data_IF_124867891807
#
_entry.id   IF_124867891807
#
_cell.length_a   1.000
_cell.length_b   1.000
_cell.length_c   1.000
_cell.angle_alpha   90.00
_cell.angle_beta   90.00
_cell.angle_gamma   90.00
#
_symmetry.space_group_name_H-M   'P 1'
#
loop_
_entity.id
_entity.type
_entity.pdbx_description
1 polymer ?
#
# COMPACT_ATOMS: atom_id res chain seq x y z
N UNK A 1 -19.73 6.29 -23.31
CA UNK A 1 -18.79 5.83 -23.26
C UNK A 1 -18.69 4.92 -21.71
N UNK A 2 -18.75 3.49 -22.25
CA UNK A 2 -19.09 2.62 -21.80
C UNK A 2 -17.63 1.79 -20.79
N UNK A 3 -18.09 2.20 -19.14
CA UNK A 3 -16.86 2.16 -18.09
C UNK A 3 -16.35 0.73 -18.60
N UNK A 4 -15.05 0.47 -18.72
CA UNK A 4 -14.73 -0.65 -18.96
C UNK A 4 -14.71 -1.33 -17.21
N UNK A 5 -15.28 -2.67 -17.68
CA UNK A 5 -15.04 -3.49 -16.73
C UNK A 5 -13.83 -3.81 -16.07
N UNK A 6 -13.32 -3.30 -15.30
CA UNK A 6 -12.29 -3.55 -14.63
C UNK A 6 -11.95 -4.69 -14.39
N UNK A 7 -11.39 -5.72 -14.49
CA UNK A 7 -11.29 -6.87 -14.23
C UNK A 7 -10.28 -7.28 -13.02
N UNK A 8 -11.24 -7.91 -11.62
CA UNK A 8 -10.42 -8.47 -10.36
C UNK A 8 -10.82 -7.46 -9.21
N UNK A 9 -11.26 -7.90 -8.61
CA UNK A 9 -11.28 -7.43 -7.10
C UNK A 9 -10.12 -6.74 -6.91
N UNK A 10 -10.52 -5.94 -5.73
CA UNK A 10 -9.82 -5.10 -5.21
C UNK A 10 -8.93 -5.90 -4.20
N UNK A 11 -7.45 -5.40 -4.02
CA UNK A 11 -6.44 -6.21 -3.14
C UNK A 11 -5.63 -5.60 -2.09
N UNK A 12 -5.97 -6.04 -0.79
CA UNK A 12 -6.09 -5.38 -0.01
C UNK A 12 -4.40 -5.77 1.27
N UNK A 13 -3.76 -4.89 1.34
CA UNK A 13 -1.93 -4.81 2.00
C UNK A 13 -2.07 -4.16 3.55
N UNK A 14 -1.13 -4.43 3.96
CA UNK A 14 0.09 -2.85 4.74
C UNK A 14 1.13 -3.31 4.04
N UNK A 15 1.65 -2.15 4.83
CA UNK A 15 3.17 -1.60 4.76
C UNK A 15 3.46 -2.27 6.36
N UNK A 16 4.61 -3.01 6.03
CA UNK A 16 5.50 -3.59 6.83
C UNK A 16 6.82 -3.03 6.91
N UNK A 17 6.97 -2.21 7.84
CA UNK A 17 8.60 -1.37 8.14
C UNK A 17 9.15 -2.33 9.25
N UNK A 18 10.39 -2.67 8.53
CA UNK A 18 10.99 -3.60 9.53
C UNK A 18 12.04 -3.31 9.65
N UNK A 19 12.43 -1.76 9.41
CA UNK A 19 13.99 -1.06 10.29
C UNK A 19 13.11 0.26 9.97
N UNK A 20 13.01 1.06 11.28
CA UNK A 20 12.78 2.52 10.86
C UNK A 20 13.94 3.08 11.14
N UNK A 21 14.99 3.70 10.03
CA UNK A 21 15.69 4.09 9.98
C UNK A 21 15.83 6.02 10.18
N UNK A 22 14.73 6.12 10.71
CA UNK A 22 14.31 7.97 10.80
C UNK A 22 13.39 7.75 12.58
N UNK A 23 13.57 6.79 12.81
CA UNK A 23 12.89 6.77 14.39
C UNK A 23 11.63 7.61 14.74
N UNK A 24 10.52 7.62 13.45
CA UNK A 24 9.75 8.32 13.29
C UNK A 24 8.52 8.14 13.63
N UNK A 25 8.42 6.47 13.07
CA UNK A 25 7.22 5.75 13.07
C UNK A 25 7.19 4.46 13.96
N UNK A 26 8.30 4.10 14.47
CA UNK A 26 8.78 2.55 14.88
C UNK A 26 8.90 1.15 13.81
N UNK A 27 8.87 0.04 14.03
CA UNK A 27 8.61 -0.71 13.11
C UNK A 27 7.19 -1.41 13.41
N UNK A 28 7.09 -2.43 12.33
CA UNK A 28 5.63 -3.09 12.07
C UNK A 28 4.82 -2.31 11.34
N UNK A 29 3.46 -2.74 11.22
CA UNK A 29 2.23 -2.67 10.37
C UNK A 29 2.52 -0.66 10.54
N UNK A 30 3.02 0.19 9.47
CA UNK A 30 2.90 1.37 9.65
C UNK A 30 1.38 2.46 8.44
N UNK A 31 1.39 1.69 7.41
CA UNK A 31 0.15 1.75 7.00
C UNK A 31 -0.65 0.39 6.16
N UNK A 32 -2.41 1.26 6.18
CA UNK A 32 -3.11 -0.31 5.23
C UNK A 32 -3.27 0.47 4.33
N UNK A 33 -3.24 -0.31 2.94
CA UNK A 33 -3.32 -0.25 1.72
C UNK A 33 -4.49 -0.75 0.78
N UNK A 34 -5.00 -0.51 -0.66
CA UNK A 34 -5.65 -0.73 -1.29
C UNK A 34 -5.29 -0.71 -2.74
N UNK A 35 -4.72 -1.87 -3.53
CA UNK A 35 -4.51 -1.91 -4.54
C UNK A 35 -5.77 -2.22 -5.35
N UNK A 36 -6.46 -0.88 -6.16
CA UNK A 36 -7.62 -1.36 -6.76
C UNK A 36 -7.55 -1.42 -8.26
N UNK A 37 -8.69 -2.66 -8.68
CA UNK A 37 -8.71 -3.11 -10.09
C UNK A 37 -7.72 -2.31 -11.56
N UNK A 38 -7.87 -0.89 -11.74
CA UNK A 38 -7.47 -0.06 -12.42
C UNK A 38 -5.94 0.21 -12.23
N UNK A 39 -5.43 -0.30 -10.81
CA UNK A 39 -3.66 -0.10 -10.79
C UNK A 39 -3.61 0.47 -9.53
N UNK A 40 -4.58 1.97 -9.82
CA UNK A 40 -4.75 2.77 -8.47
C UNK A 40 -4.52 2.25 -7.02
N UNK A 41 -3.53 3.06 -6.35
CA UNK A 41 -3.61 2.27 -5.10
C UNK A 41 -3.97 3.41 -4.13
N UNK A 42 -4.71 3.36 -3.33
CA UNK A 42 -5.36 3.74 -1.58
C UNK A 42 -4.25 3.65 -0.32
N UNK A 43 -3.19 4.38 0.55
CA UNK A 43 -2.61 4.11 1.29
C UNK A 43 -3.11 5.16 2.58
N UNK A 44 -3.78 4.62 3.58
CA UNK A 44 -3.95 5.04 4.75
C UNK A 44 -2.85 5.06 5.84
N UNK A 45 -1.98 5.99 6.39
CA UNK A 45 -1.20 5.98 6.95
C UNK A 45 -1.25 6.12 8.77
N UNK A 46 -0.79 5.39 9.22
CA UNK A 46 -1.13 5.04 10.69
C UNK A 46 -0.25 6.04 11.78
N UNK A 47 -0.40 6.33 13.00
CA UNK A 47 -0.07 6.75 14.28
C UNK A 47 -0.78 8.69 14.17
N UNK A 48 0.12 9.44 14.91
CA UNK A 48 -0.04 10.57 16.09
C UNK A 48 -0.60 11.73 14.47
N UNK A 49 -0.47 11.26 13.22
CA UNK A 49 -1.12 12.41 12.12
C UNK A 49 -1.28 11.08 10.66
N UNK A 50 -2.52 10.89 10.88
CA UNK A 50 -2.88 10.14 10.08
C UNK A 50 -2.92 10.64 8.79
N UNK A 51 -2.99 9.89 7.51
CA UNK A 51 -2.76 10.82 6.40
C UNK A 51 -3.65 9.52 5.24
N UNK A 52 -4.52 10.00 4.42
CA UNK A 52 -4.54 9.04 3.06
C UNK A 52 -4.14 9.54 1.85
N UNK A 53 -2.97 9.04 0.83
CA UNK A 53 -2.77 9.31 -0.32
C UNK A 53 -3.33 8.16 -1.61
N UNK A 54 -3.67 8.84 -2.65
CA UNK A 54 -3.86 7.79 -3.65
C UNK A 54 -2.65 8.37 -4.75
N UNK A 55 -1.91 6.85 -5.09
CA UNK A 55 -1.20 7.06 -5.86
C UNK A 55 -1.53 5.91 -7.79
N UNK A 56 -0.66 6.65 -8.91
CA UNK A 56 -1.16 6.00 -9.79
C UNK A 56 -0.99 4.40 -9.76
N UNK A 57 0.03 4.04 -9.43
CA UNK A 57 0.46 2.64 -9.09
C UNK A 57 1.08 2.32 -7.49
N UNK A 58 1.00 0.61 -7.48
CA UNK A 58 1.73 0.16 -6.24
C UNK A 58 3.28 0.31 -6.46
N UNK A 59 3.96 0.29 -7.97
CA UNK A 59 5.03 0.62 -7.91
C UNK A 59 5.90 2.26 -7.35
N UNK A 60 5.24 3.47 -7.40
CA UNK A 60 5.27 4.67 -7.30
C UNK A 60 5.26 4.69 -5.96
N UNK A 61 4.13 4.13 -5.03
CA UNK A 61 3.99 3.71 -3.84
C UNK A 61 5.36 3.32 -3.01
N UNK A 62 6.18 2.41 -3.10
CA UNK A 62 7.12 1.87 -3.02
C UNK A 62 8.24 2.65 -3.42
N UNK A 63 8.50 2.89 -4.49
CA UNK A 63 9.63 3.46 -4.90
C UNK A 63 9.80 4.88 -3.61
N UNK A 64 8.75 5.33 -3.77
CA UNK A 64 9.19 6.62 -2.37
C UNK A 64 9.09 6.23 -1.03
N UNK A 65 8.62 5.10 -0.10
CA UNK A 65 8.08 4.64 0.72
C UNK A 65 9.07 3.42 1.32
N UNK A 66 9.56 2.53 0.29
CA UNK A 66 9.99 1.15 0.55
C UNK A 66 11.50 1.43 1.00
N UNK A 67 12.40 2.49 1.07
CA UNK A 67 13.69 2.55 1.60
C UNK A 67 14.53 1.43 1.63
N UNK A 68 14.58 1.24 0.37
CA UNK A 68 15.53 0.20 0.07
C UNK A 68 15.27 -1.54 1.07
N UNK A 69 13.89 -1.51 0.98
CA UNK A 69 13.44 -2.85 1.50
C UNK A 69 13.06 -2.64 2.93
N UNK A 70 13.52 -1.37 3.68
CA UNK A 70 13.31 -1.07 4.98
C UNK A 70 11.80 -1.39 5.36
N UNK A 71 10.47 -0.79 4.23
CA UNK A 71 9.26 -1.32 4.13
C UNK A 71 8.72 -1.49 3.18
N UNK A 72 8.16 -3.23 3.32
CA UNK A 72 7.88 -4.01 2.46
C UNK A 72 6.10 -4.01 2.45
N UNK A 73 5.71 -4.42 1.05
CA UNK A 73 4.22 -4.83 1.15
C UNK A 73 4.05 -6.31 1.82
N UNK A 74 3.09 -6.20 2.70
CA UNK A 74 2.15 -7.66 2.89
C UNK A 74 0.82 -7.52 2.35
N UNK A 75 0.48 -8.35 1.83
CA UNK A 75 -0.62 -8.94 0.79
C UNK A 75 -2.02 -9.45 2.26
N UNK A 76 -2.65 -9.00 2.51
CA UNK A 76 -3.81 -10.22 3.19
C UNK A 76 -4.76 -10.52 2.40
N UNK A 77 -5.72 -10.57 1.21
CA UNK A 77 -6.14 -11.73 0.33
C UNK A 77 -4.61 -12.78 -0.34
N UNK A 78 -4.91 -13.52 -0.04
CA UNK A 78 -4.63 -14.83 -0.49
C UNK A 78 -4.56 -14.96 -2.21
N UNK A 79 -3.35 -15.47 -2.81
CA UNK A 79 -3.22 -15.62 -4.62
C UNK A 79 -4.62 -16.15 -4.87
N UNK A 80 -5.16 -15.19 -6.12
CA UNK A 80 -6.13 -15.73 -6.80
C UNK A 80 -7.32 -15.27 -6.97
N UNK A 81 -7.80 -14.64 -5.80
CA UNK A 81 -9.11 -14.02 -5.61
C UNK A 81 -8.83 -12.83 -6.75
N UNK A 82 -9.58 -13.37 -8.24
CA UNK A 82 -9.65 -11.67 -9.09
C UNK A 82 -11.50 -12.32 -9.84
#
# INVERSE_FOLDING_TARGET
MGAARLAGDQRRFYLDRRVDVTGASGPGRVADGVLWPDGTVTVRWRGARPSTVNWSSIDDAITIHGHGGATVITWIDPEGQS
#
